data_IF_899673270914
#
_entry.id   IF_899673270914
#
_cell.length_a   1.000
_cell.length_b   1.000
_cell.length_c   1.000
_cell.angle_alpha   90.00
_cell.angle_beta   90.00
_cell.angle_gamma   90.00
#
_symmetry.space_group_name_H-M   'P 1'
#
loop_
_entity.id
_entity.type
_entity.pdbx_description
1 polymer ?
#
# COMPACT_ATOMS: atom_id res chain seq x y z
N UNK A 1 14.34 12.57 84.24
CA UNK A 1 13.68 12.19 85.59
C UNK A 1 14.29 12.59 86.78
N UNK A 2 13.69 13.16 87.98
CA UNK A 2 14.45 14.08 88.90
C UNK A 2 14.62 12.69 90.34
N UNK A 3 15.04 10.99 89.97
CA UNK A 3 15.41 10.29 91.36
C UNK A 3 15.36 9.14 90.05
N UNK A 4 17.23 8.73 90.72
CA UNK A 4 17.22 7.41 89.81
C UNK A 4 17.55 6.11 90.75
N UNK A 5 17.35 4.83 90.28
CA UNK A 5 17.82 3.72 91.10
C UNK A 5 18.65 3.61 92.27
N UNK A 6 19.45 4.61 91.60
CA UNK A 6 20.94 4.65 93.08
C UNK A 6 20.56 5.69 94.03
N UNK A 7 19.52 6.43 93.87
CA UNK A 7 19.12 7.74 94.29
C UNK A 7 18.31 6.85 95.37
N UNK A 8 17.19 6.08 94.95
CA UNK A 8 16.43 5.23 96.25
C UNK A 8 17.02 4.59 96.82
N UNK A 9 17.99 3.84 96.40
CA UNK A 9 19.09 3.04 97.43
C UNK A 9 19.61 3.74 98.64
N UNK A 10 19.82 4.69 98.11
CA UNK A 10 21.37 5.37 99.02
C UNK A 10 20.05 6.90 99.67
N UNK A 11 18.98 6.43 99.86
CA UNK A 11 17.87 7.41 100.29
C UNK A 11 17.97 7.32 101.57
N UNK A 12 18.10 8.48 102.56
CA UNK A 12 17.87 8.20 104.17
C UNK A 12 16.97 9.21 104.67
N UNK A 13 16.62 8.41 105.14
CA UNK A 13 15.21 9.65 106.16
C UNK A 13 15.34 9.84 107.32
N UNK A 14 14.58 11.32 108.10
CA UNK A 14 14.89 11.28 109.51
C UNK A 14 14.12 10.46 110.50
N UNK A 15 14.79 10.07 111.75
CA UNK A 15 14.01 9.32 112.83
C UNK A 15 13.13 10.11 113.79
N UNK A 16 12.35 9.58 113.84
CA UNK A 16 11.03 9.89 114.71
C UNK A 16 10.94 8.81 116.04
N UNK A 17 10.05 9.45 116.68
CA UNK A 17 10.29 8.18 118.31
C UNK A 17 9.08 7.17 117.69
N UNK A 18 7.75 7.34 116.98
CA UNK A 18 7.17 6.09 116.11
C UNK A 18 7.00 6.76 114.54
N UNK A 19 7.25 5.27 114.13
CA UNK A 19 7.61 5.38 112.49
C UNK A 19 7.79 4.16 112.02
N UNK A 20 7.91 3.65 110.79
CA UNK A 20 8.26 2.30 110.20
C UNK A 20 9.32 1.61 110.20
N UNK A 21 9.54 0.37 110.49
CA UNK A 21 10.21 -0.25 110.46
C UNK A 21 11.76 -0.23 109.59
N UNK A 22 13.53 0.29 110.03
CA UNK A 22 13.68 0.21 109.38
C UNK A 22 14.86 -0.90 107.89
N UNK A 23 14.38 -1.64 108.79
CA UNK A 23 15.00 -2.82 108.06
C UNK A 23 13.52 -3.33 106.92
N UNK A 24 12.55 -3.39 107.34
CA UNK A 24 11.62 -3.75 106.43
C UNK A 24 11.34 -2.63 104.77
N UNK A 25 11.46 -1.15 105.54
CA UNK A 25 11.73 -0.03 104.77
C UNK A 25 13.05 0.14 103.57
N UNK A 26 14.20 -0.49 104.32
CA UNK A 26 15.21 -0.58 103.34
C UNK A 26 15.02 -1.99 102.41
N UNK A 27 14.43 -2.28 102.72
CA UNK A 27 13.94 -3.79 101.87
C UNK A 27 13.14 -3.36 100.79
N UNK A 28 12.27 -3.20 101.31
CA UNK A 28 11.46 -2.39 99.89
C UNK A 28 12.27 -1.25 99.30
N UNK A 29 12.85 -0.53 99.51
CA UNK A 29 13.79 0.80 98.83
C UNK A 29 15.01 -0.08 97.81
N UNK A 30 15.09 -1.36 98.10
CA UNK A 30 15.84 -2.26 97.29
C UNK A 30 14.78 -2.99 96.09
N UNK A 31 13.67 -3.29 96.82
CA UNK A 31 13.01 -4.04 95.44
C UNK A 31 12.06 -2.99 95.03
N UNK A 32 12.12 -1.47 95.34
CA UNK A 32 11.70 -0.76 94.38
C UNK A 32 12.54 0.02 93.13
N UNK A 33 13.94 0.35 93.44
CA UNK A 33 15.26 0.52 93.12
C UNK A 33 15.36 -0.49 91.82
N UNK A 34 14.87 -2.08 92.25
CA UNK A 34 14.92 -2.82 90.85
C UNK A 34 14.57 -3.36 90.25
N UNK A 35 12.95 -2.72 90.62
CA UNK A 35 12.04 -2.51 89.53
C UNK A 35 11.89 -1.20 88.88
N UNK A 36 12.09 -0.19 89.16
CA UNK A 36 12.40 1.02 88.96
C UNK A 36 13.67 1.06 87.61
N UNK A 37 14.74 0.46 87.93
CA UNK A 37 15.76 0.16 87.00
C UNK A 37 15.51 -0.88 85.72
N UNK A 38 14.60 -1.67 86.14
CA UNK A 38 13.90 -2.64 84.71
C UNK A 38 12.98 -1.69 84.26
N UNK A 39 12.32 -1.18 84.70
CA UNK A 39 11.59 -0.05 84.25
C UNK A 39 12.22 1.25 83.55
N UNK A 40 13.19 1.20 83.66
CA UNK A 40 13.56 2.39 83.01
C UNK A 40 14.25 1.69 81.77
N UNK A 41 15.31 0.40 81.52
CA UNK A 41 15.91 -0.05 80.51
C UNK A 41 14.30 -0.55 79.50
N UNK A 42 13.53 -1.25 79.87
CA UNK A 42 12.09 -1.39 78.80
C UNK A 42 11.62 -0.16 78.59
N UNK A 43 11.70 0.98 79.45
CA UNK A 43 11.46 2.22 78.62
C UNK A 43 12.49 2.92 77.40
N UNK A 44 13.71 2.63 77.79
CA UNK A 44 15.12 2.62 76.64
C UNK A 44 14.66 1.85 75.43
N UNK A 45 14.75 0.68 75.92
CA UNK A 45 14.54 -0.74 74.40
C UNK A 45 13.23 -0.33 73.74
N UNK A 46 11.67 0.11 74.60
CA UNK A 46 10.92 0.21 73.47
C UNK A 46 10.81 2.38 73.01
N UNK A 47 11.68 2.97 74.13
CA UNK A 47 12.08 4.43 72.39
C UNK A 47 12.95 3.62 71.57
N UNK A 48 13.86 3.08 71.65
CA UNK A 48 15.03 2.54 70.35
C UNK A 48 13.86 1.94 69.30
N UNK A 49 13.25 1.10 69.68
CA UNK A 49 12.28 0.41 68.91
C UNK A 49 11.23 1.44 68.38
N UNK A 50 10.60 2.29 68.91
CA UNK A 50 9.92 3.19 68.30
C UNK A 50 10.68 3.74 67.86
N UNK A 51 11.86 4.11 67.78
CA UNK A 51 12.71 4.86 66.77
C UNK A 51 13.38 4.79 65.57
N UNK A 52 12.96 3.45 65.47
CA UNK A 52 13.58 2.22 64.50
C UNK A 52 12.26 2.19 63.73
N UNK A 53 11.12 1.97 64.29
CA UNK A 53 9.80 1.91 63.57
C UNK A 53 9.66 3.12 62.50
N UNK A 54 9.39 4.17 63.42
CA UNK A 54 9.16 5.21 63.06
C UNK A 54 10.14 5.97 61.50
N UNK A 55 11.68 5.25 61.48
CA UNK A 55 12.51 5.53 60.23
C UNK A 55 12.24 4.42 59.32
N UNK A 56 11.50 2.95 59.46
CA UNK A 56 10.85 2.47 58.60
C UNK A 56 9.77 2.38 57.86
N UNK A 57 8.68 3.28 58.85
CA UNK A 57 7.42 3.91 58.00
C UNK A 57 8.09 5.22 57.05
N UNK A 58 8.82 5.57 57.64
CA UNK A 58 9.23 7.15 56.60
C UNK A 58 10.04 6.91 55.46
N UNK A 59 11.11 5.56 55.43
CA UNK A 59 11.30 5.14 54.43
C UNK A 59 10.37 4.43 53.24
N UNK A 60 9.81 3.64 54.31
CA UNK A 60 8.18 2.82 53.38
C UNK A 60 7.85 4.23 52.85
N UNK A 61 6.93 5.27 52.90
CA UNK A 61 6.57 6.41 52.57
C UNK A 61 7.25 6.91 51.39
N UNK A 62 8.44 7.41 51.44
CA UNK A 62 9.66 7.67 50.38
C UNK A 62 9.54 7.03 49.18
N UNK A 63 9.51 5.16 49.49
CA UNK A 63 9.52 4.33 48.69
C UNK A 63 8.17 4.13 47.57
N UNK A 64 7.00 4.66 48.90
CA UNK A 64 6.07 4.52 48.48
C UNK A 64 5.33 6.04 47.39
N UNK A 65 5.99 6.86 47.45
CA UNK A 65 5.44 8.31 46.60
C UNK A 65 7.13 8.72 45.38
N UNK A 66 7.71 7.70 45.22
CA UNK A 66 9.00 7.33 44.34
C UNK A 66 8.04 7.03 43.08
N UNK A 67 7.19 5.22 43.95
CA UNK A 67 6.60 4.91 42.84
C UNK A 67 5.22 5.32 42.21
N UNK A 68 4.27 5.86 43.18
CA UNK A 68 3.53 6.47 42.62
C UNK A 68 3.34 7.91 41.73
N UNK A 69 4.95 8.64 42.07
CA UNK A 69 5.24 9.32 40.76
C UNK A 69 5.98 8.41 39.44
N UNK A 70 6.24 7.80 39.25
CA UNK A 70 7.25 6.43 38.40
C UNK A 70 5.70 6.39 37.49
N UNK A 71 5.17 5.97 38.57
CA UNK A 71 3.35 5.28 38.04
C UNK A 71 2.56 6.03 37.10
N UNK A 72 2.58 7.72 37.66
CA UNK A 72 1.79 8.41 37.40
C UNK A 72 2.33 8.51 35.97
N UNK A 73 4.18 8.83 35.85
CA UNK A 73 4.67 9.27 34.92
C UNK A 73 4.51 7.85 33.84
N UNK A 74 4.51 7.25 33.96
CA UNK A 74 4.45 5.85 33.21
C UNK A 74 2.99 5.76 32.31
N UNK A 75 1.87 6.26 33.29
CA UNK A 75 0.85 6.42 32.66
C UNK A 75 0.62 7.66 31.70
N UNK A 76 0.85 8.73 32.22
CA UNK A 76 1.04 9.67 31.84
C UNK A 76 2.10 10.25 30.48
N UNK A 77 2.82 9.66 30.10
CA UNK A 77 3.69 9.08 29.08
C UNK A 77 2.92 7.75 28.31
N UNK A 78 2.70 6.81 28.56
CA UNK A 78 1.56 5.85 27.46
C UNK A 78 0.28 6.67 27.18
N UNK A 79 -0.46 7.66 27.62
CA UNK A 79 -1.36 8.68 27.26
C UNK A 79 -0.68 9.91 26.55
N UNK A 80 0.10 10.25 26.28
CA UNK A 80 0.57 10.78 25.34
C UNK A 80 1.18 9.90 23.68
N UNK A 81 1.79 8.71 23.91
CA UNK A 81 2.47 7.84 22.90
C UNK A 81 0.86 7.16 22.21
N UNK A 82 -0.23 6.98 23.01
CA UNK A 82 -1.07 7.17 22.46
C UNK A 82 -1.72 7.78 21.39
N UNK A 83 -2.02 8.90 22.12
CA UNK A 83 -2.29 10.39 21.22
C UNK A 83 -1.69 10.94 20.45
N UNK A 84 -0.67 10.62 20.23
CA UNK A 84 0.90 10.91 19.14
C UNK A 84 0.53 9.99 17.82
N UNK A 85 0.29 8.57 18.08
CA UNK A 85 -0.03 7.47 17.79
C UNK A 85 -1.23 7.55 16.74
N UNK A 86 -2.74 8.14 17.68
CA UNK A 86 -3.81 8.65 16.60
C UNK A 86 -3.54 9.55 15.84
N UNK A 87 -2.52 10.57 16.26
CA UNK A 87 -2.55 12.07 15.38
C UNK A 87 -1.50 11.66 14.15
N UNK A 88 -0.62 11.03 14.80
CA UNK A 88 -0.17 10.55 13.04
C UNK A 88 -0.47 9.79 12.22
N UNK A 89 -1.38 8.75 12.63
CA UNK A 89 -2.79 7.56 12.37
C UNK A 89 -3.14 8.44 11.24
N UNK A 90 -4.01 9.81 12.05
CA UNK A 90 -5.31 10.63 10.86
C UNK A 90 -4.21 11.37 10.23
N UNK A 91 -2.83 11.74 10.39
CA UNK A 91 -2.70 12.74 9.40
C UNK A 91 -1.63 11.33 8.26
N UNK A 92 -1.50 10.23 8.40
CA UNK A 92 -1.27 9.14 7.40
C UNK A 92 -2.42 9.06 6.48
N UNK A 93 -3.54 8.83 7.19
CA UNK A 93 -4.65 8.73 6.16
C UNK A 93 -5.10 9.96 5.50
N UNK A 94 -5.05 10.61 5.96
CA UNK A 94 -5.58 12.21 5.11
C UNK A 94 -4.30 12.45 4.11
N UNK A 95 -3.26 12.37 4.36
CA UNK A 95 -2.20 12.37 3.19
C UNK A 95 -2.52 11.21 2.26
N UNK A 96 -2.63 9.97 2.74
CA UNK A 96 -2.72 8.77 1.85
C UNK A 96 -4.03 9.01 0.94
N UNK A 97 -4.95 9.64 1.34
CA UNK A 97 -5.94 10.18 0.59
C UNK A 97 -5.38 11.12 -0.49
N UNK A 98 -5.00 12.41 -0.16
CA UNK A 98 -4.67 13.25 -0.99
C UNK A 98 -4.09 12.63 -1.87
N UNK A 99 -3.03 12.11 -1.87
CA UNK A 99 -2.55 11.37 -2.48
C UNK A 99 -3.22 10.42 -3.43
N UNK A 100 -4.11 9.76 -3.47
CA UNK A 100 -4.97 8.72 -4.16
C UNK A 100 -5.67 9.81 -5.03
N UNK A 101 -6.20 10.50 -4.41
CA UNK A 101 -7.17 11.72 -5.43
C UNK A 101 -6.02 12.41 -6.35
N UNK A 102 -5.10 12.57 -6.11
CA UNK A 102 -3.96 13.39 -6.63
C UNK A 102 -3.79 12.36 -7.98
N UNK A 103 -3.72 11.02 -7.46
CA UNK A 103 -3.00 10.30 -8.81
C UNK A 103 -4.67 10.34 -9.61
N UNK A 104 -5.90 9.98 -8.94
CA UNK A 104 -7.11 10.01 -9.73
C UNK A 104 -7.46 11.23 -10.55
N UNK A 105 -6.92 12.80 -9.87
CA UNK A 105 -7.11 13.43 -10.90
C UNK A 105 -6.29 13.35 -12.07
N UNK A 106 -4.85 13.42 -11.65
CA UNK A 106 -3.75 12.73 -12.69
C UNK A 106 -4.21 12.08 -13.91
N UNK A 107 -4.75 11.12 -13.47
CA UNK A 107 -5.15 9.71 -14.30
C UNK A 107 -6.26 10.27 -15.22
N UNK A 108 -7.73 11.22 -14.52
CA UNK A 108 -8.66 11.82 -15.09
C UNK A 108 -8.39 12.34 -16.27
N UNK A 109 -7.03 13.25 -15.83
CA UNK A 109 -6.76 14.81 -16.73
C UNK A 109 -6.25 13.76 -18.24
N UNK A 110 -5.00 13.30 -17.35
CA UNK A 110 -4.29 12.17 -18.94
C UNK A 110 -5.33 11.41 -19.89
N UNK A 111 -6.11 10.78 -18.99
CA UNK A 111 -7.32 10.08 -19.66
C UNK A 111 -8.35 11.02 -21.16
N UNK A 112 -8.46 12.48 -20.20
CA UNK A 112 -9.31 13.40 -21.36
C UNK A 112 -8.58 14.03 -22.23
N UNK A 113 -7.68 14.44 -22.11
CA UNK A 113 -6.14 14.40 -22.74
C UNK A 113 -6.17 13.24 -24.05
N UNK A 114 -6.33 12.12 -23.90
CA UNK A 114 -6.09 11.17 -24.77
C UNK A 114 -7.58 11.00 -25.85
N UNK A 115 -8.61 11.32 -25.02
CA UNK A 115 -9.68 11.25 -25.69
C UNK A 115 -9.82 12.55 -27.09
N UNK A 116 -9.26 13.96 -26.33
CA UNK A 116 -8.97 14.43 -27.06
C UNK A 116 -8.20 14.80 -28.27
N UNK A 117 -7.38 14.13 -28.14
CA UNK A 117 -6.30 13.14 -28.92
C UNK A 117 -6.91 12.33 -30.13
N UNK A 118 -7.30 11.33 -29.64
CA UNK A 118 -8.07 10.23 -30.21
C UNK A 118 -9.00 10.82 -31.18
N UNK A 119 -9.92 11.53 -30.93
CA UNK A 119 -11.34 12.76 -31.28
C UNK A 119 -10.41 13.43 -32.60
N UNK A 120 -9.59 14.55 -32.29
CA UNK A 120 -8.70 15.34 -33.53
C UNK A 120 -7.94 14.01 -34.16
N UNK A 121 -7.16 13.17 -34.53
CA UNK A 121 -6.69 11.77 -34.74
C UNK A 121 -8.23 11.62 -35.94
N UNK A 122 -9.02 10.92 -35.57
CA UNK A 122 -10.40 10.52 -35.61
C UNK A 122 -10.68 11.47 -37.02
N UNK A 123 -11.06 12.78 -36.54
CA UNK A 123 -11.72 13.77 -37.82
C UNK A 123 -10.67 13.60 -38.63
N UNK A 124 -9.10 14.00 -38.21
CA UNK A 124 -8.18 14.40 -39.45
C UNK A 124 -8.37 12.99 -40.14
N UNK A 125 -8.20 11.90 -39.91
CA UNK A 125 -8.57 10.56 -40.89
C UNK A 125 -9.85 10.83 -42.09
N UNK A 126 -10.94 11.12 -40.78
CA UNK A 126 -12.19 11.08 -41.61
C UNK A 126 -12.13 12.50 -42.56
N UNK A 127 -11.60 13.53 -42.19
CA UNK A 127 -11.39 14.59 -43.69
C UNK A 127 -10.29 14.57 -44.54
N UNK A 128 -9.49 13.44 -44.53
CA UNK A 128 -9.05 13.12 -45.29
C UNK A 128 -8.71 12.01 -46.24
N UNK A 129 -9.96 10.97 -45.67
CA UNK A 129 -10.82 9.96 -46.25
C UNK A 129 -11.95 10.40 -47.17
N UNK A 130 -12.43 11.80 -46.87
CA UNK A 130 -13.01 12.15 -47.68
C UNK A 130 -13.00 13.13 -48.85
N UNK A 131 -11.73 13.41 -48.55
CA UNK A 131 -10.77 13.64 -49.70
C UNK A 131 -10.46 12.99 -50.48
N UNK A 132 -10.27 12.02 -50.45
CA UNK A 132 -9.61 10.42 -50.91
C UNK A 132 -11.22 10.24 -52.17
N UNK A 133 -12.01 10.37 -51.09
CA UNK A 133 -13.33 9.89 -52.06
C UNK A 133 -14.11 10.97 -52.60
N UNK A 134 -13.97 12.21 -52.82
CA UNK A 134 -13.57 13.00 -53.55
C UNK A 134 -12.68 12.82 -55.28
N UNK A 135 -11.51 12.62 -54.90
CA UNK A 135 -10.77 12.45 -55.80
C UNK A 135 -11.14 10.75 -56.61
N UNK A 136 -11.13 10.11 -55.98
CA UNK A 136 -12.12 8.69 -56.69
C UNK A 136 -13.41 8.90 -57.75
N UNK A 137 -14.01 9.74 -56.79
CA UNK A 137 -15.36 10.52 -57.93
C UNK A 137 -15.11 11.24 -58.68
N UNK A 138 -14.36 11.82 -58.89
CA UNK A 138 -13.86 12.66 -59.96
C UNK A 138 -13.11 11.41 -60.62
N UNK A 139 -12.07 10.96 -60.49
CA UNK A 139 -11.72 9.53 -61.62
C UNK A 139 -12.41 9.02 -62.24
N UNK A 140 -13.87 8.68 -61.43
CA UNK A 140 -14.97 7.86 -62.07
C UNK A 140 -15.43 8.20 -63.33
N UNK A 141 -15.62 9.64 -62.58
CA UNK A 141 -16.33 10.53 -63.76
C UNK A 141 -15.81 10.94 -65.19
N UNK A 142 -14.44 11.11 -64.87
CA UNK A 142 -13.68 11.09 -66.01
C UNK A 142 -13.34 10.09 -66.74
N UNK A 143 -13.19 8.52 -65.85
CA UNK A 143 -13.61 7.23 -66.87
C UNK A 143 -14.45 6.98 -67.11
N UNK A 144 -15.97 7.42 -66.94
CA UNK A 144 -17.10 7.20 -67.43
C UNK A 144 -17.35 8.45 -68.75
N UNK A 145 -16.80 9.34 -68.66
CA UNK A 145 -16.59 9.94 -69.93
C UNK A 145 -15.68 9.54 -71.03
N UNK A 146 -14.46 8.84 -70.90
CA UNK A 146 -13.81 8.61 -72.06
C UNK A 146 -14.51 6.50 -71.93
N UNK A 147 -15.36 6.14 -71.36
CA UNK A 147 -16.29 5.03 -71.85
C UNK A 147 -17.40 5.29 -72.72
N UNK A 148 -18.08 6.96 -72.64
CA UNK A 148 -19.03 7.41 -73.39
C UNK A 148 -18.39 7.88 -74.63
N UNK A 149 -17.48 8.56 -74.44
CA UNK A 149 -16.35 8.95 -76.13
C UNK A 149 -15.76 7.73 -76.95
N UNK A 150 -15.57 6.82 -76.03
CA UNK A 150 -15.35 5.38 -77.08
C UNK A 150 -16.57 4.50 -77.37
N UNK A 151 -17.35 4.87 -77.00
CA UNK A 151 -18.83 4.28 -77.31
C UNK A 151 -19.38 5.26 -78.35
N UNK A 152 -19.09 6.45 -78.80
CA UNK A 152 -19.28 7.17 -79.77
C UNK A 152 -18.21 7.25 -80.26
N UNK A 153 -16.89 7.04 -80.65
CA UNK A 153 -15.82 6.97 -81.67
C UNK A 153 -16.26 5.41 -82.34
N UNK A 154 -16.40 4.35 -81.44
CA UNK A 154 -17.03 3.22 -82.40
C UNK A 154 -18.23 3.03 -83.26
N UNK A 155 -19.82 3.96 -82.71
CA UNK A 155 -20.80 3.78 -83.28
C UNK A 155 -20.14 4.96 -84.83
N UNK A 156 -19.73 5.92 -84.71
CA UNK A 156 -19.10 6.60 -85.80
C UNK A 156 -18.58 5.72 -87.18
N UNK A 157 -17.45 5.01 -86.24
CA UNK A 157 -16.65 4.33 -87.19
C UNK A 157 -17.31 3.08 -88.16
N UNK A 158 -18.07 2.29 -87.06
CA UNK A 158 -19.61 1.62 -87.15
C UNK A 158 -20.37 1.94 -88.85
N UNK A 159 -20.53 3.29 -88.25
CA UNK A 159 -21.53 4.37 -89.09
C UNK A 159 -21.32 4.86 -90.61
N UNK A 160 -19.91 5.10 -90.55
CA UNK A 160 -18.49 5.21 -91.71
C UNK A 160 -18.26 4.02 -92.22
N UNK A 161 -18.30 2.90 -91.82
CA UNK A 161 -17.71 1.59 -92.36
C UNK A 161 -19.52 1.50 -93.20
N UNK A 162 -20.62 1.48 -92.61
CA UNK A 162 -22.02 1.18 -92.71
C UNK A 162 -21.92 2.39 -94.39
N UNK A 163 -21.79 3.14 -94.14
CA UNK A 163 -21.35 3.95 -95.00
C UNK A 163 -20.39 3.63 -96.34
N UNK A 164 -19.55 3.14 -96.34
CA UNK A 164 -18.42 2.73 -97.12
C UNK A 164 -19.28 1.45 -97.81
N UNK A 165 -19.82 0.81 -97.29
CA UNK A 165 -20.31 -0.62 -97.45
C UNK A 165 -21.70 -0.39 -98.45
N UNK A 166 -22.41 0.68 -97.94
CA UNK A 166 -23.36 1.09 -98.84
C UNK A 166 -23.22 1.51 -100.17
N UNK A 167 -21.69 2.34 -99.89
CA UNK A 167 -21.50 3.36 -100.99
C UNK A 167 -20.41 1.90 -102.34
N UNK A 168 -20.44 0.71 -101.51
CA UNK A 168 -19.58 -0.44 -102.59
C UNK A 168 -20.96 -0.97 -103.12
N UNK A 169 -21.81 -1.05 -102.32
CA UNK A 169 -22.91 -1.87 -102.72
C UNK A 169 -24.20 -1.06 -103.82
N UNK A 170 -24.06 0.16 -103.68
CA UNK A 170 -24.44 0.97 -104.71
C UNK A 170 -23.88 1.75 -105.96
N UNK A 171 -22.64 1.22 -105.96
CA UNK A 171 -21.56 2.01 -107.07
C UNK A 171 -21.61 0.26 -107.41
N UNK A 172 -21.27 -0.38 -106.71
CA UNK A 172 -20.64 -1.97 -107.58
C UNK A 172 -21.80 -2.65 -108.64
N UNK A 173 -23.14 -2.82 -107.82
CA UNK A 173 -24.61 -3.10 -108.43
C UNK A 173 -25.02 -2.19 -109.48
N UNK A 174 -24.72 -0.99 -109.91
CA UNK A 174 -25.11 -0.34 -111.40
C UNK A 174 -23.62 -0.65 -112.37
N UNK A 175 -22.70 -0.37 -111.49
CA UNK A 175 -21.48 -0.51 -112.63
C UNK A 175 -21.43 -2.01 -113.37
N UNK A 176 -21.76 -2.89 -112.19
CA UNK A 176 -21.18 -4.16 -112.78
C UNK A 176 -22.98 -4.71 -113.53
N UNK A 177 -23.89 -4.27 -113.22
CA UNK A 177 -24.95 -4.11 -113.97
C UNK A 177 -24.45 -3.73 -115.60
N UNK A 178 -24.26 -2.70 -115.53
CA UNK A 178 -24.11 -1.72 -116.82
C UNK A 178 -22.75 -2.26 -117.48
N UNK A 179 -21.51 -2.94 -116.60
CA UNK A 179 -20.31 -3.22 -117.62
C UNK A 179 -20.61 -4.54 -118.15
N UNK A 180 -21.85 -5.41 -117.05
CA UNK A 180 -22.73 -6.71 -117.80
C UNK A 180 -22.82 -6.64 -118.65
N UNK A 181 -24.14 -5.20 -118.94
CA UNK A 181 -24.25 -4.75 -120.25
C UNK A 181 -23.28 -4.90 -121.46
N UNK A 182 -22.85 -3.78 -121.13
CA UNK A 182 -22.02 -3.24 -122.27
C UNK A 182 -20.92 -4.65 -122.34
N UNK A 183 -20.25 -5.10 -121.37
CA UNK A 183 -20.29 -6.57 -122.49
C UNK A 183 -20.62 -7.78 -122.82
N UNK A 184 -22.05 -7.77 -122.45
CA UNK A 184 -22.85 -8.41 -123.52
C UNK A 184 -23.04 -8.15 -124.81
N UNK A 185 -23.24 -6.83 -125.08
CA UNK A 185 -23.03 -6.33 -126.48
C UNK A 185 -21.58 -5.91 -126.80
N UNK A 186 -20.86 -6.07 -126.21
CA UNK A 186 -19.31 -6.12 -126.72
C UNK A 186 -18.83 -7.39 -127.25
N UNK A 187 -19.33 -8.74 -126.08
CA UNK A 187 -19.22 -9.87 -126.62
C UNK A 187 -20.28 -10.08 -128.05
N UNK A 188 -20.96 -10.08 -128.44
CA UNK A 188 -21.86 -10.61 -129.47
C UNK A 188 -21.26 -9.69 -131.00
N UNK A 189 -20.73 -8.35 -130.78
CA UNK A 189 -19.76 -8.45 -131.70
C UNK A 189 -18.29 -8.23 -131.57
N UNK A 190 -17.80 -9.46 -132.62
CA UNK A 190 -16.07 -9.41 -132.64
C UNK A 190 -15.79 -10.89 -132.08
N UNK A 191 -15.62 -11.95 -132.54
CA UNK A 191 -14.15 -13.07 -132.88
C UNK A 191 -13.74 -12.24 -134.25
N UNK A 192 -12.19 -12.68 -134.07
CA UNK A 192 -11.17 -12.39 -133.36
C UNK A 192 -9.94 -11.55 -134.03
N UNK A 193 -9.56 -10.55 -133.44
CA UNK A 193 -7.88 -10.65 -133.90
C UNK A 193 -7.19 -8.90 -132.80
N UNK A 194 -5.98 -9.86 -132.17
CA UNK A 194 -4.92 -9.39 -132.19
C UNK A 194 -4.72 -7.53 -131.62
N UNK A 195 -4.07 -7.47 -131.15
CA UNK A 195 -2.58 -7.69 -130.01
C UNK A 195 -2.04 -6.13 -129.96
N UNK A 196 -1.14 -6.26 -128.90
CA UNK A 196 -0.17 -5.50 -128.10
C UNK A 196 0.10 -3.94 -127.88
N UNK A 197 0.60 -4.01 -126.85
CA UNK A 197 1.75 -2.76 -126.07
C UNK A 197 0.67 -1.00 -125.87
N UNK A 198 1.31 -0.27 -124.81
CA UNK A 198 2.08 -0.24 -123.60
C UNK A 198 1.51 0.80 -122.47
N UNK A 199 1.99 0.62 -121.47
CA UNK A 199 2.50 1.33 -120.33
C UNK A 199 2.53 2.84 -120.33
N UNK A 200 2.57 3.44 -119.20
CA UNK A 200 3.10 5.00 -118.56
C UNK A 200 2.37 5.25 -117.26
N UNK A 201 3.71 4.68 -116.58
CA UNK A 201 4.17 6.01 -115.28
C UNK A 201 2.94 6.08 -114.13
N UNK A 202 3.55 5.91 -112.80
CA UNK A 202 4.47 6.24 -111.84
C UNK A 202 4.37 8.06 -111.72
N UNK A 203 3.84 7.79 -110.42
CA UNK A 203 4.67 9.14 -109.47
C UNK A 203 3.56 9.51 -108.54
N UNK A 204 4.02 9.69 -106.70
CA UNK A 204 5.07 9.91 -106.11
C UNK A 204 4.75 9.94 -104.81
N UNK A 205 6.16 9.83 -103.80
CA UNK A 205 5.30 10.54 -102.79
C UNK A 205 5.12 9.55 -101.36
N UNK A 206 6.11 8.97 -100.25
CA UNK A 206 6.63 9.66 -99.92
C UNK A 206 5.66 9.63 -98.65
N UNK A 207 5.26 10.04 -97.38
CA UNK A 207 6.78 9.44 -96.22
C UNK A 207 6.34 9.86 -94.69
N UNK A 208 7.44 8.57 -94.05
CA UNK A 208 7.69 8.62 -92.85
C UNK A 208 7.43 8.19 -91.64
N UNK A 209 7.86 7.30 -90.86
CA UNK A 209 8.13 6.80 -89.56
C UNK A 209 8.99 7.69 -88.47
N UNK A 210 8.17 7.51 -87.27
CA UNK A 210 8.97 8.00 -86.51
C UNK A 210 8.74 7.31 -85.29
N UNK A 211 8.66 5.96 -84.34
CA UNK A 211 9.52 5.51 -83.25
C UNK A 211 9.11 5.54 -81.94
N UNK A 212 8.88 4.22 -81.77
CA UNK A 212 8.87 4.22 -80.18
C UNK A 212 10.39 4.21 -79.32
N UNK A 213 10.44 4.57 -78.32
CA UNK A 213 11.73 4.65 -77.50
C UNK A 213 10.94 4.20 -75.56
N UNK A 214 11.78 2.83 -75.33
CA UNK A 214 11.53 2.76 -73.77
C UNK A 214 12.84 2.94 -72.85
N UNK A 215 12.64 3.91 -71.75
CA UNK A 215 13.26 3.51 -70.71
C UNK A 215 14.09 4.87 -70.13
N UNK A 216 13.96 5.27 -68.59
CA UNK A 216 14.78 6.00 -67.90
C UNK A 216 14.37 5.43 -66.21
N UNK A 217 15.21 4.35 -66.00
CA UNK A 217 16.08 4.70 -65.19
C UNK A 217 15.23 5.30 -63.39
N UNK A 218 15.22 4.17 -62.43
CA UNK A 218 16.28 4.17 -61.16
C UNK A 218 16.62 5.24 -60.51
N UNK A 219 15.65 5.58 -60.08
CA UNK A 219 15.98 6.62 -58.50
C UNK A 219 15.07 6.64 -57.42
N UNK A 220 14.62 5.36 -56.81
CA UNK A 220 13.54 5.24 -55.95
C UNK A 220 14.48 4.36 -54.52
N UNK A 221 15.46 3.41 -54.67
CA UNK A 221 15.89 2.54 -54.39
C UNK A 221 16.83 3.02 -52.96
N UNK A 222 17.08 3.91 -52.83
CA UNK A 222 18.48 4.66 -51.89
C UNK A 222 18.04 5.95 -50.69
N UNK A 223 16.45 6.35 -51.12
CA UNK A 223 15.68 6.81 -49.76
C UNK A 223 14.85 5.93 -49.07
N UNK A 224 14.57 5.10 -49.55
CA UNK A 224 13.80 3.73 -48.61
C UNK A 224 14.80 3.06 -47.71
N UNK A 225 15.88 2.77 -48.28
CA UNK A 225 16.94 1.79 -47.25
C UNK A 225 17.84 2.81 -46.17
N UNK A 226 17.71 4.31 -46.05
CA UNK A 226 17.69 4.81 -45.46
C UNK A 226 16.98 5.20 -44.30
N UNK A 227 15.49 5.46 -44.81
CA UNK A 227 14.30 5.78 -43.43
C UNK A 227 14.32 4.27 -43.01
N UNK A 228 14.84 3.57 -43.30
CA UNK A 228 14.67 2.16 -42.42
C UNK A 228 15.75 1.60 -41.50
N UNK A 229 16.74 2.51 -41.59
CA UNK A 229 17.69 1.91 -40.92
C UNK A 229 18.35 3.14 -39.88
N UNK A 230 17.18 4.74 -40.17
CA UNK A 230 16.96 5.44 -38.92
C UNK A 230 16.22 4.51 -37.76
N UNK A 231 14.98 4.50 -38.49
CA UNK A 231 14.04 3.32 -37.87
C UNK A 231 14.56 2.69 -37.04
N UNK A 232 15.16 1.66 -37.66
CA UNK A 232 15.40 0.55 -36.80
C UNK A 232 17.06 0.95 -35.24
N UNK A 233 17.68 1.82 -35.76
CA UNK A 233 18.23 2.55 -34.85
C UNK A 233 17.31 2.92 -33.20
N UNK A 234 16.49 3.95 -34.22
CA UNK A 234 15.48 4.62 -33.22
C UNK A 234 14.94 2.89 -32.17
N UNK A 235 14.42 2.01 -32.84
CA UNK A 235 13.86 1.05 -31.86
C UNK A 235 15.02 0.28 -31.17
N UNK A 236 16.05 0.34 -31.42
CA UNK A 236 17.21 -0.38 -30.91
C UNK A 236 17.58 0.62 -29.64
N UNK A 237 17.30 1.80 -29.26
CA UNK A 237 17.82 2.82 -28.30
C UNK A 237 16.38 2.96 -27.47
N UNK A 238 15.27 2.35 -28.41
CA UNK A 238 14.27 2.79 -27.06
C UNK A 238 13.95 1.58 -26.64
N UNK A 239 14.56 0.42 -27.35
CA UNK A 239 14.27 -1.07 -26.37
C UNK A 239 15.91 -1.28 -25.25
N UNK A 240 17.21 -0.50 -25.40
CA UNK A 240 17.76 -0.52 -24.15
C UNK A 240 17.40 0.55 -23.11
N UNK A 241 16.73 1.84 -23.94
CA UNK A 241 15.57 2.31 -22.52
C UNK A 241 14.80 1.32 -21.64
N UNK A 242 14.48 0.70 -22.23
CA UNK A 242 12.61 -0.11 -21.49
C UNK A 242 13.90 -1.34 -20.69
N UNK A 243 15.69 -1.97 -21.52
CA UNK A 243 15.39 -2.58 -20.51
C UNK A 243 16.31 -1.94 -19.41
N UNK A 244 16.65 -1.00 -19.18
CA UNK A 244 17.56 -0.21 -18.34
C UNK A 244 15.99 0.20 -17.23
N UNK A 245 14.73 0.28 -17.94
CA UNK A 245 13.60 0.85 -16.86
C UNK A 245 13.31 -0.29 -16.20
N UNK A 246 13.24 -1.77 -16.81
CA UNK A 246 12.94 -3.16 -16.27
C UNK A 246 14.10 -2.87 -14.87
N UNK A 247 15.32 -3.47 -15.64
CA UNK A 247 16.36 -3.46 -14.50
C UNK A 247 16.12 -2.25 -13.26
N UNK A 248 15.59 -1.47 -13.60
CA UNK A 248 15.70 -0.57 -12.15
C UNK A 248 14.23 -0.82 -11.55
N UNK A 249 13.39 -1.18 -12.14
CA UNK A 249 11.87 -1.61 -11.59
C UNK A 249 12.47 -3.10 -10.75
N UNK A 250 13.23 -4.30 -11.15
CA UNK A 250 13.61 -5.08 -10.58
C UNK A 250 14.17 -4.94 -9.25
N UNK A 251 15.14 -3.94 -9.52
CA UNK A 251 16.08 -3.85 -8.07
C UNK A 251 15.07 -2.73 -6.67
N UNK A 252 14.08 -2.06 -7.42
CA UNK A 252 13.09 -1.68 -6.40
C UNK A 252 12.31 -2.11 -5.87
N UNK A 253 12.01 -3.14 -6.75
CA UNK A 253 10.76 -4.86 -6.18
C UNK A 253 11.77 -5.47 -5.35
N UNK A 254 13.33 -5.52 -5.36
CA UNK A 254 13.99 -6.63 -4.40
C UNK A 254 14.07 -5.42 -3.15
N UNK A 255 14.11 -4.51 -3.25
CA UNK A 255 14.66 -3.37 -2.23
C UNK A 255 13.26 -3.51 -1.32
N UNK A 256 11.98 -3.72 -1.89
CA UNK A 256 10.62 -3.64 -1.32
C UNK A 256 10.27 -4.94 -0.63
N UNK A 257 10.83 -5.98 -1.09
CA UNK A 257 10.96 -7.53 -0.19
C UNK A 257 11.07 -7.63 0.59
N UNK A 258 13.19 -6.84 0.86
CA UNK A 258 13.99 -7.01 2.00
C UNK A 258 13.12 -6.31 2.78
N UNK A 259 12.95 -4.62 3.04
CA UNK A 259 12.25 -3.95 3.82
C UNK A 259 10.66 -4.66 4.25
N UNK A 260 10.20 -5.35 3.75
CA UNK A 260 8.86 -5.83 4.07
C UNK A 260 9.37 -7.62 5.04
N UNK A 261 10.12 -7.89 4.85
CA UNK A 261 10.86 -8.94 5.52
C UNK A 261 11.46 -8.42 7.01
N UNK A 262 12.36 -7.40 6.98
CA UNK A 262 12.44 -6.63 8.33
C UNK A 262 11.39 -6.00 9.11
N UNK A 263 10.07 -5.47 8.66
CA UNK A 263 8.83 -5.44 8.97
C UNK A 263 8.69 -6.79 9.54
N UNK A 264 8.45 -7.70 8.92
CA UNK A 264 7.98 -8.98 9.51
C UNK A 264 8.84 -9.32 10.46
N UNK A 265 10.26 -9.23 10.47
CA UNK A 265 10.60 -9.51 11.91
C UNK A 265 10.44 -8.95 12.89
N UNK A 266 10.24 -7.16 12.49
CA UNK A 266 10.44 -6.14 13.51
C UNK A 266 8.45 -6.49 14.58
N UNK A 267 7.93 -6.80 13.67
CA UNK A 267 6.37 -7.64 13.98
C UNK A 267 6.42 -8.28 15.19
N UNK A 268 6.69 -9.94 14.44
CA UNK A 268 7.61 -10.66 15.66
C UNK A 268 7.99 -10.55 16.86
N UNK A 269 9.21 -9.92 16.75
CA UNK A 269 10.02 -9.56 17.97
C UNK A 269 9.11 -8.20 18.75
N UNK A 270 8.30 -7.80 18.17
CA UNK A 270 7.00 -6.54 19.25
C UNK A 270 5.99 -8.00 19.84
N UNK A 271 5.49 -9.17 19.44
CA UNK A 271 4.40 -10.48 19.66
C UNK A 271 5.47 -10.94 21.09
N UNK A 272 6.97 -11.13 20.65
CA UNK A 272 7.30 -11.52 21.91
C UNK A 272 7.56 -11.29 22.93
N UNK A 273 7.72 -9.46 22.44
CA UNK A 273 8.35 -8.54 24.02
C UNK A 273 6.42 -8.17 24.42
N UNK A 274 5.86 -8.30 23.79
CA UNK A 274 4.15 -8.45 24.46
C UNK A 274 4.02 -9.43 25.30
N UNK A 275 4.14 -10.75 24.75
CA UNK A 275 3.93 -12.29 25.28
C UNK A 275 4.82 -12.16 26.66
N UNK A 276 6.04 -11.65 26.63
CA UNK A 276 6.98 -11.85 27.80
C UNK A 276 6.53 -10.92 28.79
N UNK A 277 6.23 -9.92 28.33
CA UNK A 277 5.01 -8.79 29.40
C UNK A 277 4.24 -9.37 30.49
N UNK A 278 3.38 -9.61 28.88
CA UNK A 278 1.72 -10.56 29.89
C UNK A 278 2.30 -11.84 30.46
N UNK A 279 3.64 -12.51 30.90
CA UNK A 279 3.86 -13.48 31.54
C UNK A 279 4.42 -12.98 32.71
N UNK A 280 5.04 -12.00 32.94
CA UNK A 280 5.42 -11.14 33.84
C UNK A 280 3.98 -10.27 34.69
N UNK A 281 3.80 -10.32 34.39
CA UNK A 281 2.15 -9.47 35.10
C UNK A 281 1.56 -10.46 35.78
N UNK A 282 1.15 -11.80 34.44
CA UNK A 282 0.46 -13.08 35.31
C UNK A 282 1.30 -13.57 36.95
N UNK A 283 2.61 -13.80 36.50
CA UNK A 283 3.15 -14.28 37.50
C UNK A 283 3.59 -12.91 38.64
N UNK A 284 3.43 -11.81 38.52
CA UNK A 284 3.18 -11.15 39.79
C UNK A 284 1.69 -10.88 40.40
N UNK A 285 0.78 -10.90 39.54
CA UNK A 285 -0.35 -11.45 40.08
C UNK A 285 -0.71 -12.46 40.78
N UNK A 286 -0.04 -13.95 40.34
CA UNK A 286 0.07 -14.99 41.25
C UNK A 286 0.95 -14.76 42.90
N UNK A 287 2.10 -14.12 42.72
CA UNK A 287 2.83 -13.83 44.19
C UNK A 287 1.95 -13.15 45.16
N UNK A 288 1.50 -11.67 44.19
CA UNK A 288 0.31 -11.20 44.96
C UNK A 288 -0.72 -12.25 45.36
N UNK A 289 -1.56 -13.20 45.13
CA UNK A 289 -2.81 -13.58 45.40
C UNK A 289 -1.76 -15.02 46.67
N UNK A 290 -0.96 -15.36 46.51
CA UNK A 290 -0.12 -16.17 47.62
C UNK A 290 0.25 -15.32 48.74
N UNK A 291 1.00 -14.12 48.74
CA UNK A 291 0.42 -13.34 49.57
C UNK A 291 -0.41 -12.74 50.28
N UNK A 292 -1.38 -12.48 49.99
CA UNK A 292 -2.68 -12.42 50.14
C UNK A 292 -3.21 -13.29 51.02
N UNK A 293 -3.30 -14.99 50.46
CA UNK A 293 -3.49 -16.41 51.12
C UNK A 293 -2.71 -16.15 52.24
N UNK A 294 -1.40 -15.92 52.12
CA UNK A 294 -0.57 -16.19 53.25
C UNK A 294 -1.12 -15.16 54.82
N UNK A 295 -0.86 -14.08 54.48
CA UNK A 295 -1.91 -12.84 55.40
C UNK A 295 -3.07 -13.23 55.89
N UNK A 296 -3.61 -13.82 55.06
CA UNK A 296 -4.92 -14.03 55.58
C UNK A 296 -5.08 -15.54 56.73
N UNK A 297 -3.86 -16.38 56.23
CA UNK A 297 -3.88 -17.63 57.28
C UNK A 297 -3.43 -17.38 58.56
N UNK A 298 -2.12 -16.13 58.21
CA UNK A 298 -1.71 -15.64 59.94
C UNK A 298 -2.72 -14.93 60.57
N UNK A 299 -3.54 -14.03 60.40
CA UNK A 299 -4.56 -13.82 60.61
C UNK A 299 -5.69 -14.32 61.17
N UNK A 300 -6.32 -15.53 60.94
CA UNK A 300 -6.86 -16.79 61.41
C UNK A 300 -6.15 -17.15 62.46
N UNK A 301 -5.03 -17.16 62.19
CA UNK A 301 -4.16 -17.95 63.43
C UNK A 301 -3.51 -17.21 64.39
N UNK A 302 -3.71 -15.88 64.16
CA UNK A 302 -3.10 -14.87 65.16
C UNK A 302 -5.08 -14.72 66.39
N UNK A 303 -6.22 -14.86 65.25
CA UNK A 303 -7.60 -14.72 65.88
C UNK A 303 -7.70 -16.06 66.58
N UNK A 304 -7.87 -17.23 66.18
CA UNK A 304 -7.77 -18.24 67.08
C UNK A 304 -6.98 -18.68 68.43
N UNK A 305 -5.52 -17.95 68.46
CA UNK A 305 -4.65 -18.14 68.68
C UNK A 305 -5.05 -16.69 70.13
N UNK A 306 -5.82 -15.67 70.13
CA UNK A 306 -6.55 -14.76 70.80
C UNK A 306 -7.90 -15.37 71.61
N UNK A 307 -8.71 -15.94 70.93
CA UNK A 307 -9.58 -16.57 71.59
C UNK A 307 -9.21 -17.77 72.45
N UNK A 308 -8.63 -18.67 71.78
CA UNK A 308 -8.07 -19.97 73.22
C UNK A 308 -7.35 -18.75 74.28
N UNK A 309 -6.78 -17.72 73.87
CA UNK A 309 -6.57 -17.56 75.55
C UNK A 309 -7.53 -16.61 76.26
N UNK A 310 -8.40 -16.27 75.47
CA UNK A 310 -9.69 -15.99 76.19
C UNK A 310 -10.38 -16.95 77.01
N UNK A 311 -10.39 -18.03 76.68
CA UNK A 311 -11.01 -19.07 77.17
C UNK A 311 -10.07 -19.52 77.95
N UNK A 312 -8.80 -19.35 78.36
CA UNK A 312 -8.09 -19.94 79.41
C UNK A 312 -8.66 -18.92 80.51
N UNK A 313 -8.53 -17.80 80.64
CA UNK A 313 -9.19 -17.34 81.87
C UNK A 313 -10.12 -17.41 82.24
N UNK A 314 -11.10 -17.32 81.02
CA UNK A 314 -12.57 -17.67 82.10
C UNK A 314 -12.15 -18.98 82.97
N UNK A 315 -11.80 -20.21 82.33
CA UNK A 315 -11.75 -21.29 82.41
C UNK A 315 -11.27 -21.50 84.41
N UNK A 316 -10.08 -20.73 84.63
CA UNK A 316 -9.46 -20.53 85.57
C UNK A 316 -9.63 -19.38 86.63
N UNK A 317 -10.72 -18.45 86.22
CA UNK A 317 -12.19 -17.61 87.22
C UNK A 317 -12.65 -18.89 87.43
N UNK A 318 -13.36 -19.46 87.45
CA UNK A 318 -14.69 -20.77 87.69
C UNK A 318 -14.26 -21.62 88.79
N UNK A 319 -12.97 -21.81 89.15
CA UNK A 319 -12.64 -22.84 89.93
C UNK A 319 -11.64 -22.10 91.35
N UNK A 320 -12.30 -21.09 91.52
CA UNK A 320 -11.69 -20.63 93.40
C UNK A 320 -12.72 -20.45 94.20
N UNK A 321 -13.77 -21.00 94.04
CA UNK A 321 -15.09 -20.56 95.28
C UNK A 321 -15.47 -21.86 94.95
N UNK A 322 -15.63 -23.18 95.87
CA UNK A 322 -16.68 -24.16 96.99
C UNK A 322 -15.85 -24.62 97.96
N UNK A 323 -15.19 -24.40 98.36
CA UNK A 323 -14.59 -25.32 99.16
C UNK A 323 -15.28 -25.52 100.30
N UNK A 324 -16.29 -26.40 100.81
CA UNK A 324 -16.94 -26.28 101.82
C UNK A 324 -16.50 -27.37 102.88
N UNK A 325 -15.98 -26.67 103.99
CA UNK A 325 -14.75 -27.26 104.82
C UNK A 325 -16.23 -28.04 106.11
N UNK A 326 -16.98 -28.16 106.13
CA UNK A 326 -17.98 -28.73 106.88
C UNK A 326 -19.19 -30.12 106.24
N UNK A 327 -19.02 -30.93 106.46
CA UNK A 327 -19.75 -31.99 106.65
C UNK A 327 -19.14 -33.23 106.22
N UNK A 328 -19.16 -34.13 107.87
CA UNK A 328 -18.97 -35.49 108.06
C UNK A 328 -18.70 -35.79 109.46
N UNK A 329 -20.22 -35.46 109.73
CA UNK A 329 -20.87 -36.07 111.15
C UNK A 329 -21.66 -37.01 111.28
N UNK A 330 -21.39 -38.21 110.64
CA UNK A 330 -21.97 -39.54 111.56
C UNK A 330 -21.45 -40.96 110.68
#
# INVERSE_FOLDING_TARGET
MKVTPLEIRQKTFEKKLRGYDKEEVQAFLLSLSQEWEKLNEENRELRIKLKTSEKEVEKLREVEESLFKTLKTAEDTGANVIEQANKQAELNVRESQWKAESIINEAKGKAKEYLVDAENKAKYILDDMLEELRKLEKNYSILKGYKNDLLSEIKSISNEIAEKVSRIEQGTEKDIDKAIRDAKEEVRSLRPANEIIREVLSSEGGTKYSKFDPNASEEEDKEVAKKLEEERKAIEEEGERLREEAERQQLEAEETKKKEEELLKLKEAEERKKAEAARLIKEQEAKKAEAARIHKEQEEKKARAEMEKKSRVSTDSDNAEDGSFFDNLD
#
